data_IF_735961569260
#
_entry.id   IF_735961569260
#
_cell.length_a   1.000
_cell.length_b   1.000
_cell.length_c   1.000
_cell.angle_alpha   90.00
_cell.angle_beta   90.00
_cell.angle_gamma   90.00
#
_symmetry.space_group_name_H-M   'P 1'
#
loop_
_entity.id
_entity.type
_entity.pdbx_description
1 polymer ?
#
# COMPACT_ATOMS: atom_id res chain seq x y z
N UNK A 1 37.59 -10.38 -29.12
CA UNK A 1 36.29 -9.68 -28.46
C UNK A 1 35.77 -8.59 -29.21
N UNK A 2 34.18 -8.80 -29.54
CA UNK A 2 33.00 -8.09 -29.91
C UNK A 2 31.76 -9.01 -29.41
N UNK A 3 31.68 -8.68 -28.19
CA UNK A 3 30.74 -7.59 -27.73
C UNK A 3 29.74 -7.75 -28.05
N UNK A 4 28.58 -8.68 -27.53
CA UNK A 4 27.36 -8.99 -27.95
C UNK A 4 26.62 -8.43 -26.40
N UNK A 5 27.01 -7.28 -25.81
CA UNK A 5 26.59 -6.52 -24.03
C UNK A 5 25.67 -6.18 -24.40
N UNK A 6 24.38 -6.74 -25.23
CA UNK A 6 23.19 -6.00 -25.20
C UNK A 6 21.50 -6.83 -25.06
N UNK A 7 21.96 -8.09 -25.32
CA UNK A 7 20.29 -9.03 -25.85
C UNK A 7 20.09 -9.85 -24.14
N UNK A 8 21.01 -10.19 -23.25
CA UNK A 8 20.48 -10.84 -21.86
C UNK A 8 20.22 -9.86 -20.89
N UNK A 9 18.70 -9.88 -20.53
CA UNK A 9 18.11 -8.49 -19.24
C UNK A 9 18.71 -8.96 -18.19
N UNK A 10 19.27 -10.14 -17.94
CA UNK A 10 19.89 -10.53 -16.44
C UNK A 10 21.87 -10.28 -16.65
N UNK A 11 22.38 -9.63 -17.85
CA UNK A 11 23.87 -9.26 -17.86
C UNK A 11 24.11 -8.57 -16.58
N UNK A 12 25.26 -9.20 -16.17
CA UNK A 12 25.55 -8.73 -15.14
C UNK A 12 25.16 -8.98 -13.65
N UNK A 13 24.51 -10.01 -13.58
CA UNK A 13 23.95 -10.53 -12.92
C UNK A 13 24.21 -11.22 -11.90
N UNK A 14 26.09 -12.02 -12.13
CA UNK A 14 26.84 -12.45 -11.29
C UNK A 14 27.77 -11.61 -11.20
N UNK A 15 27.84 -10.15 -11.45
CA UNK A 15 28.81 -9.25 -10.96
C UNK A 15 28.48 -8.50 -9.74
N UNK A 16 27.39 -8.84 -9.16
CA UNK A 16 26.94 -8.03 -7.80
C UNK A 16 27.24 -9.13 -6.70
N UNK A 17 27.67 -8.50 -5.85
CA UNK A 17 27.76 -9.54 -4.15
C UNK A 17 26.63 -9.50 -3.34
N UNK A 18 25.90 -10.22 -4.21
CA UNK A 18 24.42 -10.44 -3.09
C UNK A 18 25.02 -10.76 -2.10
N UNK A 19 26.08 -11.72 -1.44
CA UNK A 19 26.33 -11.89 -0.18
C UNK A 19 26.15 -10.54 0.48
N UNK A 20 27.16 -9.51 0.26
CA UNK A 20 27.35 -8.75 0.65
C UNK A 20 26.14 -7.83 1.06
N UNK A 21 25.23 -7.43 0.10
CA UNK A 21 23.49 -7.25 0.53
C UNK A 21 22.81 -7.90 1.03
N UNK A 22 22.92 -9.24 1.03
CA UNK A 22 21.89 -9.89 2.03
C UNK A 22 22.20 -11.36 2.02
N UNK A 23 22.82 -10.91 3.71
CA UNK A 23 24.10 -11.81 3.99
C UNK A 23 23.68 -13.33 4.33
N UNK A 24 22.17 -13.37 4.97
CA UNK A 24 21.59 -14.73 5.13
C UNK A 24 21.56 -16.12 3.88
N UNK A 25 20.47 -15.22 2.42
CA UNK A 25 20.46 -15.99 1.41
C UNK A 25 20.42 -14.98 0.35
N UNK A 26 21.75 -13.98 0.27
CA UNK A 26 21.69 -13.57 -1.37
C UNK A 26 22.38 -14.12 -2.38
N UNK A 27 23.40 -15.51 -1.71
CA UNK A 27 23.54 -16.62 -2.93
C UNK A 27 22.45 -17.32 -3.27
N UNK A 28 21.15 -17.61 -3.25
CA UNK A 28 20.08 -17.58 -3.95
C UNK A 28 19.37 -16.76 -4.76
N UNK A 29 19.87 -15.84 -4.78
CA UNK A 29 19.16 -14.05 -5.50
C UNK A 29 19.67 -14.18 -7.17
N UNK A 30 20.77 -14.94 -7.48
CA UNK A 30 20.80 -14.94 -9.09
C UNK A 30 20.22 -15.94 -9.81
N UNK A 31 19.69 -17.43 -8.70
CA UNK A 31 19.21 -18.40 -9.19
C UNK A 31 17.86 -18.13 -9.75
N UNK A 32 17.22 -17.55 -8.51
CA UNK A 32 15.91 -17.16 -8.48
C UNK A 32 15.87 -16.02 -9.44
N UNK A 33 16.42 -15.13 -9.92
CA UNK A 33 16.26 -14.12 -10.65
C UNK A 33 16.13 -14.44 -12.40
N UNK A 34 16.92 -15.83 -11.99
CA UNK A 34 17.05 -16.63 -13.09
C UNK A 34 15.47 -17.45 -13.86
N UNK A 35 15.42 -17.96 -12.50
CA UNK A 35 14.08 -18.60 -12.35
C UNK A 35 12.99 -17.76 -12.52
N UNK A 36 12.77 -17.00 -12.91
CA UNK A 36 11.66 -15.64 -13.15
C UNK A 36 11.30 -16.10 -14.79
N UNK A 37 12.05 -16.44 -15.47
CA UNK A 37 12.21 -16.54 -16.74
C UNK A 37 11.23 -17.95 -16.97
N UNK A 38 11.53 -19.03 -16.39
CA UNK A 38 10.76 -20.26 -16.56
C UNK A 38 9.79 -20.92 -16.01
N UNK A 39 9.25 -22.06 -16.06
CA UNK A 39 7.96 -22.63 -15.16
C UNK A 39 8.34 -22.27 -13.54
N UNK A 40 9.36 -22.05 -13.22
CA UNK A 40 9.42 -21.82 -11.73
C UNK A 40 9.04 -20.34 -11.45
N UNK A 41 8.52 -19.50 -12.25
CA UNK A 41 8.62 -18.32 -12.21
C UNK A 41 7.81 -17.78 -11.11
N UNK A 42 6.41 -18.21 -10.30
CA UNK A 42 6.04 -18.01 -8.97
C UNK A 42 6.41 -18.64 -8.10
N UNK A 43 7.49 -19.50 -8.30
CA UNK A 43 7.84 -19.69 -6.55
C UNK A 43 9.29 -19.34 -6.80
N UNK A 44 9.95 -18.64 -7.81
CA UNK A 44 11.40 -18.03 -7.43
C UNK A 44 10.71 -16.62 -6.95
N UNK A 45 9.84 -16.11 -7.29
CA UNK A 45 9.75 -15.02 -7.34
C UNK A 45 8.55 -14.70 -5.65
N UNK A 46 8.28 -15.74 -4.76
CA UNK A 46 7.57 -15.65 -3.44
C UNK A 46 9.51 -16.29 -2.76
N UNK A 47 10.67 -16.64 -3.85
CA UNK A 47 11.50 -16.54 -2.61
C UNK A 47 11.55 -15.36 -2.32
N UNK A 48 12.19 -14.66 -3.74
CA UNK A 48 12.83 -13.28 -4.24
C UNK A 48 11.92 -12.62 -2.95
N UNK A 49 10.63 -12.00 -2.99
CA UNK A 49 9.58 -11.87 -1.79
C UNK A 49 10.61 -11.99 -0.58
N UNK A 50 10.29 -13.14 -0.12
CA UNK A 50 11.48 -13.53 1.43
C UNK A 50 12.42 -13.09 1.60
N UNK A 51 13.27 -13.09 0.62
CA UNK A 51 14.39 -12.77 0.96
C UNK A 51 14.60 -11.12 1.40
N UNK A 52 13.98 -10.31 0.20
CA UNK A 52 13.92 -9.02 0.24
C UNK A 52 12.98 -8.32 0.78
N UNK A 53 12.12 -9.09 1.64
CA UNK A 53 11.10 -8.29 2.42
C UNK A 53 11.36 -6.97 3.28
N UNK A 54 10.73 -5.90 3.24
CA UNK A 54 11.30 -4.51 3.57
C UNK A 54 10.08 -5.01 5.36
N UNK A 55 10.69 -4.70 6.73
CA UNK A 55 12.10 -4.15 6.86
C UNK A 55 13.28 -5.01 7.03
N UNK A 56 13.25 -6.16 6.53
CA UNK A 56 14.48 -7.45 6.64
C UNK A 56 15.76 -7.09 6.45
N UNK A 57 16.59 -7.36 6.77
CA UNK A 57 18.13 -6.97 6.37
C UNK A 57 18.37 -7.65 5.00
N UNK A 58 17.79 -8.44 4.18
CA UNK A 58 17.75 -8.56 2.82
C UNK A 58 17.36 -8.05 1.47
N UNK A 59 16.71 -6.75 2.38
CA UNK A 59 16.14 -5.53 1.65
C UNK A 59 17.10 -4.82 0.90
N UNK A 60 17.94 -4.49 1.71
CA UNK A 60 19.64 -4.21 1.08
C UNK A 60 19.61 -4.51 -0.54
N UNK A 61 19.16 -5.86 -0.93
CA UNK A 61 19.59 -6.01 -1.98
C UNK A 61 18.33 -5.68 -2.98
N UNK A 62 17.10 -5.20 -2.59
CA UNK A 62 16.10 -4.18 -3.44
C UNK A 62 16.23 -3.66 -4.55
N UNK A 63 17.34 -3.04 -4.58
CA UNK A 63 17.47 -1.70 -5.46
C UNK A 63 17.91 -2.71 -6.59
N UNK A 64 18.85 -3.41 -6.43
CA UNK A 64 19.63 -3.85 -7.54
C UNK A 64 18.61 -5.38 -7.74
N UNK A 65 17.85 -5.83 -7.33
CA UNK A 65 16.65 -6.96 -7.76
C UNK A 65 15.85 -6.19 -8.84
N UNK A 66 15.14 -4.83 -8.34
CA UNK A 66 14.26 -4.13 -9.15
C UNK A 66 15.16 -3.85 -10.67
N UNK A 67 16.32 -3.28 -10.94
CA UNK A 67 16.72 -3.15 -12.00
C UNK A 67 16.20 -4.69 -12.75
N UNK A 68 17.09 -5.65 -12.56
CA UNK A 68 16.75 -6.79 -13.07
C UNK A 68 15.35 -7.50 -13.64
N UNK A 69 14.48 -7.56 -12.47
CA UNK A 69 13.09 -7.42 -12.71
C UNK A 69 12.28 -6.41 -14.07
N UNK A 70 12.81 -5.09 -14.04
CA UNK A 70 12.30 -4.25 -14.96
C UNK A 70 12.78 -4.66 -16.28
N UNK A 71 14.03 -4.96 -16.49
CA UNK A 71 14.45 -5.84 -17.84
C UNK A 71 13.92 -6.34 -18.37
N UNK A 72 13.43 -7.88 -17.21
CA UNK A 72 12.67 -8.93 -17.75
C UNK A 72 10.92 -8.49 -18.09
N UNK A 73 10.58 -7.31 -17.36
CA UNK A 73 8.90 -6.84 -17.77
C UNK A 73 9.68 -6.21 -18.79
N UNK A 74 10.47 -5.73 -19.51
CA UNK A 74 10.56 -4.54 -20.83
C UNK A 74 11.15 -5.42 -21.98
N UNK A 75 11.91 -7.22 -21.48
CA UNK A 75 11.75 -8.40 -22.51
C UNK A 75 10.56 -9.29 -22.83
N UNK A 76 9.64 -8.80 -22.19
CA UNK A 76 8.00 -9.58 -22.44
C UNK A 76 8.02 -10.89 -21.97
N UNK A 77 8.53 -10.80 -21.16
CA UNK A 77 8.20 -12.62 -20.11
C UNK A 77 7.32 -12.83 -19.92
N UNK A 78 6.39 -14.28 -19.76
CA UNK A 78 4.97 -14.49 -19.67
C UNK A 78 5.10 -14.28 -18.24
N UNK A 79 3.54 -13.70 -17.70
CA UNK A 79 3.42 -13.35 -16.20
C UNK A 79 4.20 -12.53 -15.50
N UNK A 80 4.02 -10.99 -16.63
CA UNK A 80 4.91 -9.56 -16.37
C UNK A 80 4.59 -9.22 -15.20
N UNK A 81 2.81 -9.25 -15.27
CA UNK A 81 1.81 -8.53 -14.09
C UNK A 81 2.77 -9.01 -12.56
N UNK A 82 2.64 -10.40 -12.27
CA UNK A 82 3.59 -10.97 -11.35
C UNK A 82 5.08 -10.42 -10.57
N UNK A 83 5.76 -10.04 -11.80
CA UNK A 83 7.03 -9.11 -11.56
C UNK A 83 6.88 -8.01 -11.17
N UNK A 84 6.08 -6.99 -12.03
CA UNK A 84 5.08 -6.08 -11.59
C UNK A 84 4.41 -6.02 -10.28
N UNK A 85 4.15 -7.05 -9.15
CA UNK A 85 3.53 -6.65 -8.11
C UNK A 85 4.67 -7.13 -7.10
N UNK A 86 6.37 -7.91 -7.38
CA UNK A 86 7.35 -7.86 -6.98
C UNK A 86 7.84 -6.57 -6.89
N UNK A 87 8.13 -5.93 -8.20
CA UNK A 87 8.37 -4.64 -8.25
C UNK A 87 7.79 -3.47 -7.59
N UNK A 88 6.25 -3.50 -7.15
CA UNK A 88 5.55 -2.49 -6.53
C UNK A 88 6.20 -2.98 -4.98
N UNK A 89 5.73 -3.94 -4.89
CA UNK A 89 6.30 -4.04 -3.40
C UNK A 89 7.53 -3.84 -3.08
N UNK A 90 8.80 -4.03 -3.30
CA UNK A 90 10.57 -3.56 -3.39
C UNK A 90 10.21 -2.19 -3.59
N UNK A 91 9.50 -1.31 -4.14
CA UNK A 91 9.40 0.14 -4.51
C UNK A 91 8.60 0.78 -3.67
N UNK A 92 7.58 0.58 -3.17
CA UNK A 92 6.97 1.01 -1.82
C UNK A 92 6.37 -0.25 -1.07
N UNK A 93 7.32 -0.50 -0.16
CA UNK A 93 6.92 -1.52 0.52
C UNK A 93 5.97 -0.98 1.62
N UNK A 94 6.15 0.38 1.97
CA UNK A 94 4.31 0.51 3.13
C UNK A 94 4.00 1.62 2.40
N UNK A 95 2.84 1.33 1.39
CA UNK A 95 1.91 1.67 0.62
C UNK A 95 1.31 2.80 1.40
N UNK A 96 0.48 2.45 2.81
CA UNK A 96 -0.03 3.24 3.65
C UNK A 96 0.66 4.19 4.27
N UNK A 97 1.66 4.19 3.98
CA UNK A 97 2.38 5.61 4.78
C UNK A 97 2.75 6.52 3.60
N UNK A 98 2.02 6.47 2.23
CA UNK A 98 2.18 7.46 1.07
C UNK A 98 0.76 7.77 1.02
N UNK A 99 -0.32 7.76 2.12
CA UNK A 99 -1.52 7.85 2.35
C UNK A 99 -2.19 8.61 3.43
N UNK A 100 -3.18 9.55 3.48
CA UNK A 100 -3.60 10.28 2.02
C UNK A 100 -2.54 11.32 2.10
N UNK A 101 -1.47 12.10 2.55
CA UNK A 101 -0.38 13.22 2.18
C UNK A 101 0.70 11.91 1.28
N UNK A 102 1.07 12.88 0.39
CA UNK A 102 2.05 12.27 -0.69
C UNK A 102 3.96 12.67 0.19
N UNK A 103 4.57 11.60 0.07
CA UNK A 103 5.53 12.06 0.63
C UNK A 103 6.72 12.87 -0.30
N UNK A 104 7.09 13.84 0.78
CA UNK A 104 8.38 14.97 -0.26
C UNK A 104 9.45 14.12 -0.46
N UNK A 105 10.04 13.54 -1.70
CA UNK A 105 11.07 13.12 -2.21
C UNK A 105 12.83 13.80 -1.81
N UNK A 106 12.29 15.08 -1.90
CA UNK A 106 13.56 16.04 -1.16
C UNK A 106 13.83 16.11 -0.13
N UNK A 107 13.03 15.67 0.68
CA UNK A 107 12.77 15.61 2.02
C UNK A 107 13.31 14.39 2.46
N UNK A 108 12.72 13.04 2.03
CA UNK A 108 13.36 12.22 1.74
C UNK A 108 14.79 11.16 1.87
N UNK A 109 15.14 12.46 0.61
CA UNK A 109 16.81 12.23 -0.11
C UNK A 109 17.48 12.73 1.30
N UNK A 110 17.27 13.73 1.82
CA UNK A 110 18.31 14.64 2.94
C UNK A 110 17.79 13.36 4.05
N UNK A 111 16.73 12.92 4.34
CA UNK A 111 16.63 12.18 5.63
C UNK A 111 17.51 11.28 5.17
N UNK A 112 17.35 10.32 4.31
CA UNK A 112 18.39 9.00 4.25
C UNK A 112 19.99 9.66 4.34
N UNK A 113 20.03 10.49 3.49
CA UNK A 113 21.54 11.04 3.25
C UNK A 113 22.56 11.57 4.74
N UNK A 114 21.59 11.99 5.88
CA UNK A 114 21.64 11.99 7.25
C UNK A 114 22.05 10.51 7.61
N UNK A 115 20.81 9.50 7.26
CA UNK A 115 20.79 8.61 8.18
C UNK A 115 21.88 7.42 7.68
N UNK A 116 22.57 7.58 6.15
CA UNK A 116 23.53 6.69 5.73
C UNK A 116 25.00 7.55 6.29
N UNK A 117 24.82 8.51 7.05
CA UNK A 117 26.21 9.38 7.60
C UNK A 117 26.18 8.78 9.10
N UNK A 118 25.25 8.94 10.20
CA UNK A 118 24.91 8.62 11.45
C UNK A 118 25.40 7.28 11.43
N UNK A 119 25.85 6.89 12.42
CA UNK A 119 25.80 5.56 13.41
C UNK A 119 24.52 4.88 13.60
N UNK A 120 24.21 3.93 13.92
CA UNK A 120 22.97 2.74 14.04
C UNK A 120 22.75 3.43 15.21
N UNK A 121 23.41 3.83 16.37
CA UNK A 121 22.66 3.99 18.13
C UNK A 121 21.97 5.36 17.52
N UNK A 122 22.99 6.42 17.51
CA UNK A 122 22.43 7.87 17.02
C UNK A 122 21.32 8.03 16.08
N UNK A 123 21.44 6.98 15.44
CA UNK A 123 19.82 7.19 14.10
C UNK A 123 18.97 6.34 14.95
N UNK A 124 18.82 5.60 15.84
CA UNK A 124 18.06 4.24 15.98
C UNK A 124 17.04 5.83 17.42
N UNK A 125 18.32 6.41 18.00
CA UNK A 125 18.07 7.80 19.00
C UNK A 125 17.44 8.62 18.82
N UNK A 126 17.21 9.03 17.73
CA UNK A 126 17.11 9.90 16.95
C UNK A 126 15.52 9.90 16.30
N UNK A 127 15.30 8.83 15.70
CA UNK A 127 13.82 8.34 14.79
C UNK A 127 13.47 7.80 16.13
N UNK A 128 13.48 7.48 17.28
CA UNK A 128 12.63 7.10 18.70
C UNK A 128 12.13 8.88 19.09
N UNK A 129 13.06 9.34 18.88
CA UNK A 129 12.54 11.45 19.29
C UNK A 129 11.54 11.36 18.24
N UNK A 130 11.81 11.77 16.57
CA UNK A 130 10.89 11.51 15.93
C UNK A 130 9.72 10.97 16.38
N UNK A 131 9.43 9.55 16.83
CA UNK A 131 8.04 8.85 16.87
C UNK A 131 7.46 9.55 17.73
N UNK A 132 8.15 10.31 19.27
CA UNK A 132 7.99 10.96 20.00
C UNK A 132 6.63 11.89 19.32
N UNK A 133 6.88 12.71 18.79
CA UNK A 133 6.85 14.10 18.12
C UNK A 133 6.22 13.78 17.16
N UNK A 134 5.68 12.96 16.75
CA UNK A 134 5.01 12.72 15.32
C UNK A 134 3.62 13.19 15.20
N UNK A 135 3.47 14.62 14.55
CA UNK A 135 2.27 15.50 14.70
C UNK A 135 1.25 14.59 13.49
N UNK A 136 0.95 13.42 13.35
CA UNK A 136 -0.02 12.92 12.83
C UNK A 136 0.13 11.22 12.71
N UNK A 137 -0.65 10.77 12.34
CA UNK A 137 -0.64 8.63 12.48
C UNK A 137 0.21 8.73 11.03
N UNK A 138 0.08 9.07 10.50
CA UNK A 138 0.66 8.68 8.87
C UNK A 138 2.56 9.06 9.25
N UNK A 139 2.70 9.97 9.99
CA UNK A 139 4.02 10.14 10.05
C UNK A 139 4.65 9.34 11.17
N UNK A 140 3.86 8.81 12.08
CA UNK A 140 4.19 7.72 12.98
C UNK A 140 3.96 6.74 12.49
N UNK A 141 3.71 5.91 11.48
CA UNK A 141 3.32 4.94 10.79
C UNK A 141 5.09 5.09 10.00
N UNK A 142 5.25 5.84 9.31
CA UNK A 142 6.72 6.27 8.35
C UNK A 142 8.02 5.71 9.30
N UNK A 143 7.86 6.37 10.37
CA UNK A 143 8.93 6.34 11.51
C UNK A 143 9.07 5.44 11.95
N UNK A 144 7.81 4.25 12.29
CA UNK A 144 7.58 3.38 12.77
C UNK A 144 8.37 1.93 12.10
N UNK A 145 8.57 1.86 10.99
CA UNK A 145 8.42 1.28 9.62
C UNK A 145 10.28 1.02 9.66
N UNK A 146 10.88 2.67 9.58
CA UNK A 146 11.87 2.46 9.66
C UNK A 146 12.70 1.75 10.96
N UNK A 147 11.85 2.37 12.23
CA UNK A 147 12.88 2.36 13.81
C UNK A 147 13.01 0.68 13.51
N UNK A 148 12.46 -0.29 12.64
CA UNK A 148 12.15 -1.75 12.26
C UNK A 148 13.00 -1.96 11.64
N UNK A 149 13.29 -1.53 10.64
CA UNK A 149 14.41 -1.69 9.83
C UNK A 149 16.24 -1.45 10.88
N UNK A 150 16.54 -0.02 11.44
CA UNK A 150 17.27 0.17 11.67
C UNK A 150 17.44 -0.82 13.36
N UNK A 151 16.24 -1.76 13.73
CA UNK A 151 16.55 -2.74 14.69
C UNK A 151 17.89 -4.22 14.41
N UNK A 152 17.87 -4.08 12.91
CA UNK A 152 18.97 -5.19 12.50
C UNK A 152 20.73 -4.41 12.61
N UNK A 153 21.26 -4.54 12.19
CA UNK A 153 22.71 -4.53 12.12
C UNK A 153 23.23 -4.10 11.15
N UNK A 154 22.61 -3.97 9.64
CA UNK A 154 22.89 -3.38 8.73
C UNK A 154 21.60 -2.60 8.01
N UNK A 155 20.70 -2.24 9.45
CA UNK A 155 19.67 -1.19 9.15
C UNK A 155 19.36 0.38 8.64
N UNK A 156 20.88 1.09 8.55
CA UNK A 156 21.14 2.06 7.74
C UNK A 156 21.01 1.89 6.56
N UNK A 157 21.77 0.75 6.32
CA UNK A 157 21.35 0.64 4.89
C UNK A 157 19.98 -0.07 4.02
N UNK A 158 19.24 -0.99 5.39
CA UNK A 158 17.89 -1.25 5.24
C UNK A 158 17.25 -0.20 4.57
N UNK A 159 17.32 1.23 5.43
CA UNK A 159 16.59 2.53 5.53
C UNK A 159 16.92 3.39 3.77
N UNK A 160 18.71 2.99 3.51
CA UNK A 160 18.97 4.02 2.78
C UNK A 160 18.19 2.91 1.49
N UNK A 161 18.27 1.30 1.50
CA UNK A 161 18.18 0.96 0.47
C UNK A 161 16.52 0.97 -0.06
N UNK A 162 15.62 1.43 1.17
CA UNK A 162 13.98 1.94 0.55
C UNK A 162 13.99 2.93 -0.57
N UNK A 163 14.50 3.99 -0.30
CA UNK A 163 14.83 4.83 -1.02
C UNK A 163 15.35 4.55 -2.33
N UNK A 164 16.18 3.86 -2.25
CA UNK A 164 17.37 3.45 -3.75
C UNK A 164 16.47 3.08 -4.24
N UNK A 165 16.10 1.71 -3.68
CA UNK A 165 14.42 0.65 -4.77
C UNK A 165 13.47 1.50 -5.53
N UNK A 166 12.55 2.52 -4.20
CA UNK A 166 11.80 3.52 -5.20
C UNK A 166 12.81 4.76 -6.17
N UNK A 167 13.81 5.13 -6.12
CA UNK A 167 14.52 5.79 -7.06
C UNK A 167 14.72 4.76 -8.15
N UNK A 168 15.47 3.75 -8.15
CA UNK A 168 15.49 2.49 -9.20
C UNK A 168 14.33 2.29 -10.00
N UNK A 169 13.26 2.69 -10.08
CA UNK A 169 11.83 2.38 -10.33
C UNK A 169 11.86 3.47 -10.91
N UNK A 170 11.59 4.49 -10.33
CA UNK A 170 11.95 6.02 -11.35
C UNK A 170 12.62 6.28 -12.37
N UNK A 171 13.62 5.98 -11.98
CA UNK A 171 14.82 5.72 -12.85
C UNK A 171 14.88 4.99 -14.53
N UNK A 172 13.77 4.26 -14.78
CA UNK A 172 13.01 3.18 -15.21
C UNK A 172 11.43 3.75 -15.68
N UNK A 173 10.59 4.61 -15.70
CA UNK A 173 9.42 4.72 -16.08
C UNK A 173 9.27 4.25 -17.13
N UNK A 174 10.22 4.32 -17.82
CA UNK A 174 9.93 4.43 -19.47
C UNK A 174 9.36 3.13 -19.74
N UNK A 175 9.85 1.91 -19.08
CA UNK A 175 9.68 0.64 -19.01
C UNK A 175 7.80 0.74 -18.87
N UNK A 176 7.39 1.11 -17.92
CA UNK A 176 5.99 0.99 -17.30
C UNK A 176 5.12 1.96 -18.15
N UNK A 177 5.54 3.34 -18.78
CA UNK A 177 4.69 3.81 -19.31
C UNK A 177 4.84 2.82 -20.82
N UNK A 178 5.84 2.15 -21.38
CA UNK A 178 5.55 1.59 -22.65
C UNK A 178 4.68 0.37 -22.43
N UNK A 179 4.50 0.26 -21.20
CA UNK A 179 3.42 -1.27 -20.87
C UNK A 179 1.95 -1.02 -20.49
N UNK A 180 1.89 0.67 -20.82
CA UNK A 180 0.42 0.90 -20.35
C UNK A 180 -0.18 1.05 -21.89
N UNK A 181 0.42 0.96 -23.13
CA UNK A 181 -0.27 0.63 -24.37
C UNK A 181 -0.45 -0.36 -24.79
N UNK A 182 -1.50 -0.91 -25.71
CA UNK A 182 -1.65 -2.10 -26.49
C UNK A 182 -2.79 -3.15 -26.20
N UNK A 183 -3.32 -3.56 -26.78
CA UNK A 183 -4.21 -4.52 -26.19
C UNK A 183 -3.86 -5.82 -25.43
N UNK A 184 -2.54 -5.95 -26.27
CA UNK A 184 -2.11 -7.40 -25.09
C UNK A 184 -1.84 -7.26 -23.98
N UNK A 185 -1.24 -5.95 -23.36
CA UNK A 185 -0.85 -5.58 -22.29
C UNK A 185 -2.87 -5.08 -21.16
N UNK A 186 -3.63 -4.98 -21.68
CA UNK A 186 -4.98 -4.52 -20.80
C UNK A 186 -6.10 -5.85 -20.85
N UNK A 187 -5.92 -6.82 -21.17
CA UNK A 187 -6.44 -7.99 -21.13
C UNK A 187 -6.15 -8.78 -19.76
N UNK A 188 -7.15 -9.85 -19.18
CA UNK A 188 -6.82 -10.51 -18.02
C UNK A 188 -5.70 -10.06 -17.13
N UNK A 189 -4.65 -10.30 -17.03
CA UNK A 189 -3.97 -10.86 -16.27
C UNK A 189 -2.98 -9.07 -16.82
N UNK A 190 -3.73 -8.00 -16.51
CA UNK A 190 -3.49 -6.95 -17.27
C UNK A 190 -2.00 -6.72 -16.66
N UNK A 191 -1.23 -6.07 -17.49
CA UNK A 191 0.25 -5.81 -17.28
C UNK A 191 -0.25 -4.18 -17.23
N UNK A 192 -0.77 -3.48 -17.52
CA UNK A 192 -1.19 -2.08 -17.89
C UNK A 192 -1.88 -1.59 -16.40
N UNK A 193 -2.01 -2.60 -16.49
CA UNK A 193 -2.90 -2.25 -14.67
C UNK A 193 -2.16 -2.04 -13.61
N UNK A 194 -1.21 -3.15 -13.43
CA UNK A 194 -0.27 -3.26 -12.83
C UNK A 194 0.83 -1.71 -13.27
N UNK A 195 1.07 -1.99 -14.06
CA UNK A 195 1.96 -0.65 -14.59
C UNK A 195 1.45 1.02 -13.63
N UNK A 196 0.45 1.07 -14.35
CA UNK A 196 -1.19 2.58 -13.94
C UNK A 196 -0.51 2.24 -12.24
N UNK A 197 -1.00 1.37 -11.62
CA UNK A 197 -1.02 1.33 -10.17
C UNK A 197 0.63 1.49 -9.71
N UNK A 198 1.65 0.80 -10.01
CA UNK A 198 2.57 1.34 -9.63
C UNK A 198 3.26 2.96 -10.29
N UNK A 199 2.68 3.26 -10.91
CA UNK A 199 3.22 4.72 -11.58
C UNK A 199 2.57 5.75 -10.57
N UNK A 200 0.66 5.58 -10.03
CA UNK A 200 0.64 6.22 -8.79
C UNK A 200 1.38 6.64 -8.25
N UNK A 201 2.44 6.01 -7.41
CA UNK A 201 3.12 6.26 -6.37
C UNK A 201 4.53 7.46 -6.95
N UNK A 202 4.27 8.30 -7.87
CA UNK A 202 5.49 8.55 -8.80
C UNK A 202 4.97 10.34 -8.82
N UNK A 203 4.83 10.89 -7.82
CA UNK A 203 3.69 12.21 -8.10
C UNK A 203 4.72 13.12 -8.92
N UNK A 204 6.17 12.97 -8.23
CA UNK A 204 7.10 14.04 -8.94
C UNK A 204 7.14 13.57 -10.51
N UNK A 205 7.05 12.70 -11.24
CA UNK A 205 6.78 12.83 -12.65
C UNK A 205 5.48 12.77 -13.07
N UNK A 206 4.59 13.31 -12.06
CA UNK A 206 2.90 13.50 -12.74
C UNK A 206 2.98 14.14 -14.53
N UNK A 207 3.98 15.12 -14.63
CA UNK A 207 3.88 16.26 -15.99
C UNK A 207 3.93 14.74 -17.16
N UNK A 208 5.08 13.97 -17.44
CA UNK A 208 4.59 12.71 -17.99
C UNK A 208 3.82 11.57 -17.92
N UNK A 209 3.51 11.23 -16.61
CA UNK A 209 2.79 10.16 -16.15
C UNK A 209 1.41 10.59 -16.55
N UNK A 210 1.02 11.64 -16.45
CA UNK A 210 -0.87 12.10 -16.40
C UNK A 210 -1.32 12.03 -17.83
N UNK A 211 -0.31 12.60 -18.96
CA UNK A 211 -1.01 12.22 -19.82
C UNK A 211 -1.01 11.13 -20.15
N UNK A 212 -0.01 10.36 -20.10
CA UNK A 212 -0.32 8.95 -20.47
C UNK A 212 -1.43 7.70 -20.03
N UNK A 213 -1.65 8.18 -19.20
CA UNK A 213 -2.61 6.94 -18.42
C UNK A 213 -4.03 7.75 -19.13
N UNK A 214 -4.19 9.29 -19.89
CA UNK A 214 -5.46 9.85 -20.14
C UNK A 214 -5.50 9.14 -21.54
N UNK A 215 -4.36 8.88 -22.52
CA UNK A 215 -4.52 8.60 -23.01
C UNK A 215 -4.08 6.98 -23.53
N UNK A 216 -3.23 6.50 -22.88
CA UNK A 216 -3.75 4.93 -22.47
C UNK A 216 -5.32 4.28 -22.83
N UNK A 217 -5.92 4.43 -22.11
CA UNK A 217 -7.58 4.29 -22.22
C UNK A 217 -8.54 5.11 -22.83
N UNK A 218 -7.99 6.33 -24.17
CA UNK A 218 -8.86 7.54 -24.70
C UNK A 218 -9.18 6.38 -25.93
N UNK A 219 -10.80 6.34 -26.22
CA UNK A 219 -11.14 5.26 -27.71
C UNK A 219 -10.82 5.66 -28.51
N UNK A 220 -10.71 7.62 -28.97
CA UNK A 220 -10.17 8.28 -29.58
C UNK A 220 -8.61 8.22 -30.38
N UNK A 221 -7.93 8.16 -29.25
CA UNK A 221 -6.04 7.66 -29.24
C UNK A 221 -5.83 6.40 -29.19
N UNK A 222 -6.54 5.37 -28.71
CA UNK A 222 -6.49 3.77 -28.89
C UNK A 222 -7.51 3.19 -29.56
N UNK A 223 -8.05 2.29 -29.47
CA UNK A 223 -8.67 0.95 -29.82
C UNK A 223 -10.31 1.35 -29.64
N UNK A 224 -11.52 1.70 -30.32
CA UNK A 224 -12.55 2.21 -30.10
C UNK A 224 -13.04 1.35 -28.97
N UNK A 225 -13.20 0.47 -28.62
CA UNK A 225 -13.51 -0.76 -27.89
C UNK A 225 -12.35 -0.99 -26.38
N UNK A 226 -11.91 -0.15 -26.46
CA UNK A 226 -11.13 0.09 -24.97
C UNK A 226 -12.03 0.90 -24.22
N UNK A 227 -11.47 0.70 -22.51
CA UNK A 227 -12.13 1.91 -21.91
C UNK A 227 -10.62 1.80 -20.64
N UNK A 228 -10.30 3.17 -20.61
CA UNK A 228 -9.87 3.70 -18.72
C UNK A 228 -9.96 2.23 -18.43
N UNK A 229 -8.75 1.66 -17.11
CA UNK A 229 -8.61 0.81 -16.29
C UNK A 229 -8.77 1.66 -15.03
N UNK A 230 -9.82 0.74 -13.57
CA UNK A 230 -9.74 1.52 -12.39
C UNK A 230 -8.13 1.97 -12.10
N UNK A 231 -7.51 1.20 -11.93
CA UNK A 231 -6.10 1.47 -11.54
C UNK A 231 -5.66 2.85 -12.24
N UNK A 232 -5.74 3.29 -13.64
CA UNK A 232 -5.64 4.35 -14.17
C UNK A 232 -6.46 5.51 -13.71
N UNK A 233 -7.44 5.23 -13.10
CA UNK A 233 -8.61 6.33 -12.90
C UNK A 233 -7.91 6.63 -11.36
N UNK A 234 -7.60 5.52 -10.46
CA UNK A 234 -6.40 6.15 -9.12
C UNK A 234 -5.75 6.48 -9.16
N UNK A 235 -4.82 5.88 -10.38
CA UNK A 235 -2.99 6.39 -10.67
C UNK A 235 -3.70 8.34 -10.74
N UNK A 236 -4.65 8.36 -11.98
CA UNK A 236 -4.81 10.18 -12.24
C UNK A 236 -5.38 10.57 -10.60
N UNK A 237 -6.14 9.77 -9.95
CA UNK A 237 -6.59 10.90 -8.29
C UNK A 237 -4.40 10.96 -7.80
N UNK A 238 -3.85 10.23 -7.94
CA UNK A 238 -3.10 10.24 -6.53
C UNK A 238 -1.69 11.15 -7.45
N UNK A 239 -2.24 11.61 -8.98
CA UNK A 239 -1.48 12.31 -9.88
C UNK A 239 -1.95 13.80 -9.92
N UNK A 240 -3.06 13.83 -10.12
CA UNK A 240 -3.31 14.92 -10.82
C UNK A 240 -2.98 16.30 -9.95
N UNK A 241 -3.01 17.44 -10.16
CA UNK A 241 -3.27 19.22 -9.47
C UNK A 241 -4.51 19.32 -9.95
N UNK A 242 -4.77 19.99 -8.52
CA UNK A 242 -6.81 20.23 -8.31
C UNK A 242 -6.41 20.96 -9.64
N UNK A 243 -5.89 21.94 -9.91
CA UNK A 243 -5.85 22.87 -10.88
C UNK A 243 -5.59 22.55 -12.90
N UNK A 244 -5.54 21.27 -12.40
CA UNK A 244 -5.77 20.87 -13.55
C UNK A 244 -7.39 20.22 -14.14
N UNK A 245 -7.63 20.97 -15.07
CA UNK A 245 -9.34 20.98 -15.06
C UNK A 245 -9.55 20.23 -16.40
N UNK A 246 -8.23 19.51 -17.23
CA UNK A 246 -8.50 17.98 -17.84
C UNK A 246 -8.64 17.00 -17.33
N UNK A 247 -7.99 16.85 -16.26
CA UNK A 247 -8.46 15.51 -15.14
C UNK A 247 -9.96 15.43 -14.87
N UNK A 248 -9.48 17.07 -13.95
CA UNK A 248 -11.04 16.62 -13.62
C UNK A 248 -12.38 16.70 -14.17
N UNK A 249 -12.43 16.91 -15.61
CA UNK A 249 -13.43 16.69 -16.49
C UNK A 249 -13.20 15.42 -16.70
N UNK A 250 -12.13 14.44 -16.78
CA UNK A 250 -12.26 13.71 -17.46
C UNK A 250 -13.05 12.67 -16.09
N UNK A 251 -12.28 12.66 -15.44
CA UNK A 251 -13.30 12.12 -14.12
C UNK A 251 -14.96 12.28 -13.41
N UNK A 252 -14.78 13.45 -13.68
CA UNK A 252 -16.48 14.22 -13.76
C UNK A 252 -17.31 13.21 -14.97
N UNK A 253 -16.85 13.04 -16.14
CA UNK A 253 -17.14 11.96 -17.19
C UNK A 253 -17.89 10.68 -16.79
N UNK A 254 -16.49 10.39 -15.84
CA UNK A 254 -16.50 8.98 -15.91
C UNK A 254 -17.26 8.63 -14.46
N UNK A 255 -17.79 9.42 -13.77
CA UNK A 255 -19.17 9.70 -12.72
C UNK A 255 -20.10 9.17 -13.16
N UNK A 256 -20.38 9.07 -14.87
CA UNK A 256 -21.88 8.44 -15.75
C UNK A 256 -21.46 7.93 -16.30
N UNK A 257 -20.04 6.97 -15.84
CA UNK A 257 -20.09 5.47 -16.61
C UNK A 257 -21.09 4.38 -16.44
N UNK A 258 -21.43 3.42 -16.93
CA UNK A 258 -22.07 2.35 -16.97
C UNK A 258 -21.58 1.12 -16.39
N UNK A 259 -20.38 1.24 -16.03
CA UNK A 259 -19.36 0.67 -15.37
C UNK A 259 -19.20 1.38 -13.80
N UNK A 260 -20.22 0.49 -12.77
CA UNK A 260 -20.04 1.11 -11.64
C UNK A 260 -18.32 1.49 -10.57
N UNK A 261 -17.69 0.17 -11.11
CA UNK A 261 -16.44 0.15 -10.42
C UNK A 261 -15.34 1.49 -11.37
N UNK A 262 -15.74 1.91 -12.21
CA UNK A 262 -15.35 3.17 -13.26
C UNK A 262 -15.67 3.90 -12.37
N UNK A 263 -17.18 4.22 -12.09
CA UNK A 263 -17.49 5.11 -11.06
C UNK A 263 -17.12 5.52 -9.95
N UNK A 264 -17.14 4.15 -9.37
CA UNK A 264 -16.40 4.30 -7.67
C UNK A 264 -15.10 4.97 -8.01
N UNK A 265 -14.33 4.15 -8.72
CA UNK A 265 -12.75 4.91 -8.82
C UNK A 265 -12.47 6.31 -9.29
N UNK A 266 -13.36 7.33 -10.05
CA UNK A 266 -13.30 7.92 -10.77
C UNK A 266 -13.65 9.19 -9.31
N UNK A 267 -14.70 9.18 -8.62
CA UNK A 267 -15.36 9.12 -7.57
C UNK A 267 -14.32 9.30 -6.03
N UNK A 268 -13.72 8.51 -5.88
CA UNK A 268 -12.20 8.57 -5.44
C UNK A 268 -11.40 9.15 -5.74
N UNK A 269 -10.69 8.95 -6.96
CA UNK A 269 -9.84 9.88 -7.86
C UNK A 269 -10.28 11.47 -7.62
N UNK A 270 -11.69 11.92 -7.91
CA UNK A 270 -12.12 13.22 -7.69
C UNK A 270 -11.66 14.00 -5.84
N UNK A 271 -12.33 12.78 -5.14
CA UNK A 271 -11.42 13.03 -3.73
C UNK A 271 -10.15 12.94 -3.17
N UNK A 272 -9.86 12.80 -3.28
CA UNK A 272 -7.66 12.37 -3.98
C UNK A 272 -7.45 13.66 -4.44
N UNK A 273 -7.84 14.01 -5.51
CA UNK A 273 -7.29 15.62 -6.18
C UNK A 273 -7.39 16.61 -5.38
N UNK A 274 -8.93 16.69 -5.02
CA UNK A 274 -9.78 18.02 -4.30
C UNK A 274 -9.68 18.11 -3.03
N UNK A 275 -9.64 16.79 -2.23
CA UNK A 275 -9.65 16.60 -0.84
C UNK A 275 -10.87 17.46 -0.08
N UNK A 276 -10.92 18.89 0.79
CA UNK A 276 -12.14 19.31 0.82
C UNK A 276 -12.63 20.45 -0.07
N UNK A 277 -12.40 20.18 -1.07
CA UNK A 277 -12.84 21.00 -2.43
C UNK A 277 -13.51 20.15 -3.49
N UNK A 278 -13.61 18.46 -2.92
CA UNK A 278 -14.36 17.37 -3.90
C UNK A 278 -15.93 17.60 -4.36
N UNK A 279 -15.71 17.59 -5.49
CA UNK A 279 -17.15 18.04 -6.03
C UNK A 279 -18.32 16.69 -5.27
N UNK A 280 -19.71 17.79 -4.78
CA UNK A 280 -20.46 16.80 -4.32
C UNK A 280 -21.17 15.73 -4.85
N UNK A 281 -21.09 16.03 -6.10
CA UNK A 281 -21.69 14.94 -7.12
C UNK A 281 -20.57 13.37 -6.73
N UNK A 282 -19.43 13.43 -6.75
CA UNK A 282 -18.37 12.41 -6.58
C UNK A 282 -18.53 12.13 -4.69
N UNK A 283 -19.24 12.56 -4.11
CA UNK A 283 -19.16 12.31 -2.32
C UNK A 283 -20.73 11.31 -2.94
N UNK A 284 -21.77 11.99 -2.83
CA UNK A 284 -22.98 10.92 -3.59
C UNK A 284 -22.56 10.06 -3.93
N UNK A 285 -21.64 9.65 -5.49
CA UNK A 285 -21.16 8.18 -5.56
C UNK A 285 -20.42 7.26 -4.51
N UNK A 286 -19.76 8.21 -3.95
CA UNK A 286 -19.33 7.27 -3.14
C UNK A 286 -20.11 6.37 -1.72
N UNK A 287 -20.64 7.60 -1.15
CA UNK A 287 -21.82 7.26 -0.40
C UNK A 287 -23.13 6.35 -0.79
N UNK A 288 -23.81 6.33 -2.27
CA UNK A 288 -24.38 5.02 -3.08
C UNK A 288 -24.01 4.16 -2.67
N UNK A 289 -22.72 3.71 -2.70
CA UNK A 289 -21.87 1.94 -2.61
C UNK A 289 -22.05 1.49 -1.07
N UNK A 290 -22.90 0.63 -1.44
CA UNK A 290 -22.97 0.18 0.08
C UNK A 290 -21.31 -0.80 0.37
N UNK A 291 -20.97 -1.56 -0.37
CA UNK A 291 -19.80 -2.32 -0.19
C UNK A 291 -18.84 -1.68 -0.49
N UNK A 292 -18.10 -1.02 -0.10
CA UNK A 292 -16.45 -0.27 -0.70
C UNK A 292 -15.44 -1.27 -0.81
N UNK A 293 -15.03 -2.20 -0.05
CA UNK A 293 -13.92 -3.33 -0.43
C UNK A 293 -14.15 -3.92 -1.35
N UNK A 294 -15.36 -4.62 -1.69
CA UNK A 294 -15.10 -5.02 -3.18
C UNK A 294 -14.81 -4.20 -4.13
N UNK A 295 -15.68 -2.94 -4.30
CA UNK A 295 -15.05 -1.73 -5.50
C UNK A 295 -13.31 -1.17 -5.17
N UNK A 296 -12.95 -1.61 -4.37
CA UNK A 296 -11.68 -1.06 -3.51
C UNK A 296 -10.96 -2.05 -4.21
N UNK A 297 -11.51 -3.62 -4.17
CA UNK A 297 -9.83 -4.60 -4.97
C UNK A 297 -10.25 -4.79 -6.20
N UNK A 298 -10.80 -4.30 -7.16
CA UNK A 298 -11.43 -3.97 -8.48
C UNK A 298 -10.80 -2.58 -8.93
N UNK A 299 -10.71 -1.59 -7.69
CA UNK A 299 -9.68 -0.32 -8.09
C UNK A 299 -8.28 -0.82 -8.04
N UNK A 300 -7.85 -0.96 -6.91
CA UNK A 300 -6.51 -1.32 -6.32
C UNK A 300 -5.98 -2.85 -6.63
N UNK A 301 -4.65 -3.49 -7.34
CA UNK A 301 -4.13 -4.44 -7.33
C UNK A 301 -4.09 -4.80 -5.85
N UNK A 302 -4.22 -6.11 -5.80
CA UNK A 302 -3.85 -6.67 -3.95
C UNK A 302 -2.30 -6.54 -3.89
N UNK A 303 -1.17 -6.06 -3.75
CA UNK A 303 -0.45 -5.63 -3.68
C UNK A 303 0.39 -6.09 -1.80
N UNK A 304 1.47 -7.19 -2.05
CA UNK A 304 1.79 -7.53 -0.09
C UNK A 304 0.75 -7.70 0.72
N UNK A 305 1.41 -7.57 1.70
CA UNK A 305 0.48 -7.54 3.15
C UNK A 305 -0.85 -7.13 3.39
N UNK A 306 -1.33 -5.69 2.61
CA UNK A 306 -1.78 -4.67 2.58
C UNK A 306 -3.13 -4.50 1.88
N UNK A 307 -4.28 -5.13 2.48
CA UNK A 307 -5.63 -5.45 1.35
C UNK A 307 -5.77 -3.93 0.80
N UNK A 308 -6.51 -4.10 -0.37
CA UNK A 308 -7.07 -2.54 -1.36
C UNK A 308 -7.97 -2.03 -0.20
N UNK A 309 -9.16 -2.74 0.49
CA UNK A 309 -9.89 -1.71 1.48
C UNK A 309 -9.15 -1.05 2.33
N UNK A 310 -7.84 -1.23 2.95
CA UNK A 310 -7.11 -0.79 3.88
C UNK A 310 -6.92 0.95 3.07
N UNK A 311 -6.04 0.70 2.19
CA UNK A 311 -5.48 1.62 1.23
C UNK A 311 -6.89 2.74 0.91
N UNK A 312 -7.90 2.04 0.47
CA UNK A 312 -9.59 2.75 -0.05
C UNK A 312 -9.33 3.50 1.29
N UNK A 313 -9.85 2.94 2.36
CA UNK A 313 -10.12 3.50 3.39
C UNK A 313 -9.02 4.90 4.10
N UNK A 314 -7.97 4.77 3.80
CA UNK A 314 -7.44 5.88 4.43
C UNK A 314 -7.32 6.92 2.81
N UNK A 315 -7.17 6.39 1.78
CA UNK A 315 -7.98 7.84 0.65
C UNK A 315 -8.95 8.32 0.74
N UNK A 316 -9.78 7.26 0.94
CA UNK A 316 -11.58 8.38 1.53
C UNK A 316 -11.41 9.12 2.44
N UNK A 317 -10.06 9.10 3.45
CA UNK A 317 -9.91 9.97 4.84
C UNK A 317 -9.38 11.16 4.37
N UNK A 318 -8.98 11.03 3.08
CA UNK A 318 -8.50 12.66 2.66
C UNK A 318 -9.76 13.38 2.15
N UNK A 319 -10.72 13.27 2.18
CA UNK A 319 -12.11 13.79 1.70
C UNK A 319 -12.28 14.19 3.22
N UNK A 320 -12.57 15.85 3.19
CA UNK A 320 -12.95 16.22 4.09
C UNK A 320 -15.00 16.60 3.94
N UNK A 321 -15.36 15.90 4.32
CA UNK A 321 -16.59 15.87 4.31
C UNK A 321 -17.61 14.88 5.82
N UNK A 322 -18.47 15.61 6.36
CA UNK A 322 -18.93 14.85 7.51
C UNK A 322 -19.95 13.82 6.93
N UNK A 323 -20.60 13.84 5.88
CA UNK A 323 -21.23 12.23 5.67
C UNK A 323 -20.44 11.44 5.15
N UNK A 324 -19.20 11.47 4.70
CA UNK A 324 -18.83 10.28 3.87
C UNK A 324 -17.93 9.91 5.73
N UNK A 325 -17.18 10.83 6.10
CA UNK A 325 -16.75 10.53 7.41
C UNK A 325 -17.20 9.79 8.29
N UNK A 326 -19.04 10.22 8.57
CA UNK A 326 -19.75 8.99 9.08
C UNK A 326 -19.90 7.55 8.19
N UNK A 327 -20.13 7.53 6.81
CA UNK A 327 -20.08 6.61 6.50
C UNK A 327 -19.07 5.88 6.37
N UNK A 328 -17.91 6.58 6.23
CA UNK A 328 -16.38 5.38 7.00
C UNK A 328 -16.63 4.69 7.99
N UNK A 329 -16.96 5.33 9.41
CA UNK A 329 -16.96 5.09 10.55
C UNK A 329 -18.05 3.86 10.78
N UNK A 330 -19.68 4.07 9.91
CA UNK A 330 -20.61 2.84 10.13
C UNK A 330 -19.84 1.82 9.11
N UNK A 331 -18.64 2.03 8.03
CA UNK A 331 -18.29 0.73 7.17
C UNK A 331 -16.93 0.09 7.91
N UNK A 332 -16.13 0.13 8.97
CA UNK A 332 -15.24 0.70 9.39
C UNK A 332 -15.04 -0.95 9.96
N UNK A 333 -15.94 -1.36 10.78
CA UNK A 333 -16.27 -2.74 10.98
C UNK A 333 -16.36 -3.64 9.96
N UNK A 334 -17.08 -3.17 8.54
CA UNK A 334 -17.32 -4.28 7.66
C UNK A 334 -15.65 -4.57 6.88
N UNK A 335 -15.08 -3.86 7.16
CA UNK A 335 -13.55 -3.43 6.08
C UNK A 335 -12.68 -4.63 6.69
N UNK A 336 -12.53 -4.16 8.38
CA UNK A 336 -11.72 -4.47 9.29
C UNK A 336 -12.31 -6.42 9.47
N UNK A 337 -13.55 -6.50 9.10
CA UNK A 337 -13.55 -8.07 9.05
C UNK A 337 -13.41 -8.49 7.74
N UNK A 338 -13.59 -8.53 6.57
CA UNK A 338 -13.14 -8.54 5.43
C UNK A 338 -12.03 -8.57 5.29
N UNK A 339 -11.04 -7.41 5.47
CA UNK A 339 -9.08 -7.63 5.17
C UNK A 339 -8.61 -8.24 5.91
N UNK A 340 -8.60 -8.68 7.23
CA UNK A 340 -8.29 -9.79 8.12
C UNK A 340 -7.06 -8.88 8.63
N UNK A 341 -6.18 -9.57 9.65
CA UNK A 341 -5.26 -8.67 10.87
C UNK A 341 -4.24 -7.87 10.11
N UNK A 342 -3.63 -8.16 9.22
CA UNK A 342 -2.66 -7.58 8.68
C UNK A 342 -2.46 -6.02 8.36
N UNK A 343 -3.61 -5.27 8.17
CA UNK A 343 -3.70 -3.76 8.34
C UNK A 343 -4.64 -3.42 9.19
N UNK A 344 -4.81 -4.16 10.24
CA UNK A 344 -6.32 -3.43 10.84
C UNK A 344 -5.51 -2.17 12.00
N UNK A 345 -4.36 -2.46 12.07
CA UNK A 345 -3.52 -1.34 13.13
C UNK A 345 -3.71 0.43 12.30
N UNK A 346 -3.32 0.06 11.19
CA UNK A 346 -3.30 1.34 10.28
C UNK A 346 -5.00 1.88 10.06
N UNK A 347 -6.08 1.09 9.55
CA UNK A 347 -6.97 1.78 9.40
C UNK A 347 -7.75 2.24 10.71
N UNK A 348 -7.12 1.11 12.06
CA UNK A 348 -7.92 1.93 13.19
C UNK A 348 -7.64 3.08 13.81
N UNK A 349 -5.77 3.23 13.65
CA UNK A 349 -5.13 4.23 13.98
C UNK A 349 -5.74 5.73 13.43
N UNK A 350 -5.62 5.57 12.24
CA UNK A 350 -6.07 6.87 11.25
C UNK A 350 -7.74 6.80 11.55
N UNK A 351 -8.89 5.78 11.69
CA UNK A 351 -10.06 6.27 11.85
C UNK A 351 -9.98 6.38 13.73
N UNK A 352 -9.58 6.80 14.55
CA UNK A 352 -9.25 7.43 15.62
C UNK A 352 -8.79 8.58 15.56
N UNK A 353 -7.41 8.99 14.46
CA UNK A 353 -7.58 9.97 14.84
C UNK A 353 -8.22 10.99 13.96
N UNK A 354 -9.17 10.36 13.40
CA UNK A 354 -10.26 11.28 12.66
C UNK A 354 -11.67 11.87 13.55
N UNK A 355 -11.94 11.06 14.58
CA UNK A 355 -12.70 11.47 15.58
C UNK A 355 -12.22 11.60 16.89
N UNK A 356 -10.73 11.11 17.34
CA UNK A 356 -10.08 12.13 18.52
C UNK A 356 -9.11 13.43 17.99
N UNK A 357 -9.31 14.03 16.80
CA UNK A 357 -8.24 14.73 16.27
C UNK A 357 -6.64 14.12 16.90
N UNK A 358 -5.62 15.14 16.11
CA UNK A 358 -4.15 14.32 16.64
C UNK A 358 -4.10 13.72 17.87
N UNK A 359 -3.11 12.39 17.88
CA UNK A 359 -2.81 12.45 19.02
C UNK A 359 -2.30 13.52 19.52
N UNK A 360 -2.05 13.34 21.28
CA UNK A 360 -1.80 14.24 21.93
C UNK A 360 0.34 13.79 21.61
N UNK A 361 0.87 14.57 21.64
CA UNK A 361 2.57 14.47 21.66
C UNK A 361 3.17 14.46 22.93
N UNK A 362 3.79 13.79 23.46
CA UNK A 362 4.89 13.67 24.85
C UNK A 362 4.36 12.40 26.00
N UNK A 363 5.23 12.02 26.69
CA UNK A 363 5.07 10.93 27.42
C UNK A 363 3.34 10.82 28.09
N UNK A 364 2.69 10.09 26.94
CA UNK A 364 1.35 9.37 27.49
C UNK A 364 0.24 10.13 28.12
N UNK A 365 -0.93 10.41 26.86
CA UNK A 365 -2.17 11.16 28.13
C UNK A 365 -2.38 10.67 29.19
N UNK A 366 -2.36 11.35 30.39
CA UNK A 366 -2.75 11.03 31.64
C UNK A 366 -4.56 10.47 31.94
N UNK A 367 -4.07 9.08 32.00
CA UNK A 367 -4.80 8.24 32.14
C UNK A 367 -5.71 7.35 31.02
N UNK A 368 -7.09 6.67 32.00
CA UNK A 368 -7.29 6.05 30.64
C UNK A 368 -8.25 6.89 29.71
N UNK A 369 -8.61 6.44 28.56
CA UNK A 369 -10.08 7.27 27.83
C UNK A 369 -11.12 6.92 28.44
N UNK A 370 -11.94 8.04 29.36
CA UNK A 370 -13.41 7.87 29.89
C UNK A 370 -14.59 8.06 28.77
N UNK A 371 -15.07 6.68 28.48
CA UNK A 371 -15.93 6.41 27.57
C UNK A 371 -17.13 7.24 28.06
N UNK A 372 -17.50 7.30 28.90
CA UNK A 372 -18.34 8.20 29.06
C UNK A 372 -18.37 9.46 28.86
N UNK A 373 -17.53 10.17 28.46
CA UNK A 373 -17.00 11.66 27.85
C UNK A 373 -17.15 11.25 26.31
N UNK A 374 -17.00 10.22 26.23
CA UNK A 374 -17.10 10.39 24.77
C UNK A 374 -18.32 10.62 24.04
N UNK A 375 -18.05 11.61 22.91
CA UNK A 375 -19.26 11.74 21.64
C UNK A 375 -19.72 10.61 20.78
N UNK A 376 -20.61 10.46 19.95
CA UNK A 376 -21.35 9.70 19.12
C UNK A 376 -20.35 8.73 18.55
N UNK A 377 -19.88 9.41 17.83
CA UNK A 377 -18.79 9.22 16.56
C UNK A 377 -17.53 8.75 17.30
N UNK A 378 -17.20 8.97 18.66
CA UNK A 378 -15.60 8.32 18.90
C UNK A 378 -16.08 6.89 19.84
N UNK A 379 -17.68 7.10 20.20
CA UNK A 379 -18.25 5.97 20.53
C UNK A 379 -18.23 4.63 19.88
N UNK A 380 -18.74 5.19 18.20
CA UNK A 380 -19.28 4.51 16.92
C UNK A 380 -17.68 3.44 16.95
N UNK A 381 -16.76 4.30 16.39
CA UNK A 381 -15.02 3.95 16.22
C UNK A 381 -14.82 2.69 17.32
N UNK A 382 -14.75 3.27 18.08
CA UNK A 382 -14.37 2.47 19.62
C UNK A 382 -15.26 0.87 19.70
N UNK A 383 -16.84 1.25 19.89
CA UNK A 383 -17.26 -0.09 19.15
C UNK A 383 -17.22 -1.33 18.30
N UNK A 384 -16.93 -0.04 17.12
CA UNK A 384 -16.67 -0.58 15.52
C UNK A 384 -15.48 -1.94 15.71
N UNK A 385 -14.11 -1.07 16.69
CA UNK A 385 -13.02 -2.03 16.91
C UNK A 385 -13.15 -3.02 17.37
N UNK A 386 -14.02 -2.72 18.95
CA UNK A 386 -14.16 -3.74 19.69
C UNK A 386 -15.33 -5.01 19.84
N UNK A 387 -15.77 -5.24 18.23
CA UNK A 387 -16.63 -5.84 17.75
C UNK A 387 -15.70 -6.73 16.89
N UNK A 388 -14.81 -6.32 16.23
CA UNK A 388 -13.69 -7.31 15.55
C UNK A 388 -13.41 -8.71 16.30
N UNK A 389 -13.15 -9.89 15.35
CA UNK A 389 -12.88 -10.84 15.52
C UNK A 389 -11.41 -10.71 16.36
N UNK A 390 -11.32 -11.81 17.41
CA UNK A 390 -10.11 -12.26 18.06
C UNK A 390 -9.03 -13.16 17.19
N UNK A 391 -9.16 -13.55 15.98
CA UNK A 391 -8.17 -14.38 15.67
C UNK A 391 -7.31 -13.61 15.15
N UNK A 392 -7.20 -12.22 15.17
CA UNK A 392 -6.09 -11.70 14.49
C UNK A 392 -5.52 -10.23 15.54
N UNK A 393 -5.98 -10.50 16.77
CA UNK A 393 -6.17 -9.31 17.54
C UNK A 393 -4.31 -9.50 17.91
N UNK A 394 -3.65 -10.24 18.26
CA UNK A 394 -2.51 -10.58 18.48
C UNK A 394 -1.47 -10.31 17.04
N UNK A 395 -0.37 -9.40 16.64
CA UNK A 395 0.39 -9.50 15.86
C UNK A 395 -0.17 -8.42 14.83
N UNK A 396 -1.42 -7.79 14.79
CA UNK A 396 -2.13 -7.11 13.79
C UNK A 396 -1.01 -5.36 13.93
N UNK A 397 -0.68 -5.30 15.04
CA UNK A 397 -0.93 -4.02 15.70
C UNK A 397 -1.61 -3.23 16.68
N UNK A 398 -2.71 -3.70 16.26
CA UNK A 398 -3.70 -3.12 16.75
C UNK A 398 -3.40 -2.64 18.50
N UNK A 399 -3.13 -3.85 19.30
CA UNK A 399 -2.62 -3.48 20.68
C UNK A 399 -1.98 -2.54 20.82
N UNK A 400 -0.77 -2.02 19.63
CA UNK A 400 0.01 -1.31 19.78
C UNK A 400 -0.81 0.06 19.65
N UNK A 401 -1.25 0.28 18.77
CA UNK A 401 -2.01 1.22 18.05
C UNK A 401 -3.21 1.73 19.35
N UNK A 402 -3.63 0.96 19.78
CA UNK A 402 -4.87 1.47 21.11
C UNK A 402 -4.04 1.68 22.46
N UNK A 403 -2.75 0.99 22.94
CA UNK A 403 -2.27 1.37 23.94
C UNK A 403 -1.86 3.00 23.52
N UNK A 404 -1.47 3.02 22.82
CA UNK A 404 -0.79 4.37 22.27
C UNK A 404 -1.63 5.73 22.22
N UNK A 405 -2.93 5.48 21.97
CA UNK A 405 -3.75 5.77 22.47
C UNK A 405 -4.19 5.91 23.71
N UNK A 406 -3.71 5.54 24.29
CA UNK A 406 -4.55 5.38 26.06
C UNK A 406 -5.57 4.74 26.03
N UNK A 407 -5.66 3.52 25.05
CA UNK A 407 -7.28 2.57 25.20
C UNK A 407 -6.64 1.50 25.33
N UNK A 408 -7.63 0.68 25.98
CA UNK A 408 -7.25 -0.83 26.62
C UNK A 408 -6.89 -1.78 25.26
N UNK A 409 -5.35 -2.03 25.19
CA UNK A 409 -4.81 -3.11 24.48
C UNK A 409 -5.40 -4.09 24.19
N UNK A 410 -5.90 -4.82 25.16
CA UNK A 410 -6.56 -6.12 25.24
C UNK A 410 -7.96 -6.20 24.58
N UNK A 411 -8.25 -6.80 23.82
CA UNK A 411 -9.91 -7.38 23.48
C UNK A 411 -11.02 -6.99 23.94
N UNK A 412 -10.71 -7.77 25.39
CA UNK A 412 -11.88 -8.17 26.42
C UNK A 412 -11.52 -6.86 27.09
N UNK A 413 -10.51 -6.28 27.57
CA UNK A 413 -10.85 -4.77 28.08
C UNK A 413 -11.71 -3.57 27.66
N UNK A 414 -11.30 -3.56 26.22
CA UNK A 414 -11.99 -2.95 25.30
C UNK A 414 -13.44 -3.15 24.91
N UNK A 415 -13.60 -4.37 24.64
CA UNK A 415 -15.03 -4.43 25.25
C UNK A 415 -15.50 -4.18 26.35
N UNK A 416 -15.20 -4.40 27.19
CA UNK A 416 -15.60 -4.09 28.92
C UNK A 416 -15.86 -2.53 28.80
N UNK A 417 -15.14 -1.44 28.25
CA UNK A 417 -15.01 0.05 28.08
C UNK A 417 -15.94 0.46 27.48
N UNK A 418 -16.71 -0.45 26.06
CA UNK A 418 -17.23 0.15 25.57
C UNK A 418 -19.19 -0.73 25.85
N UNK A 419 -19.17 -1.31 27.11
CA UNK A 419 -20.09 -2.12 27.27
C UNK A 419 -20.78 -3.08 26.54
N UNK A 420 -19.90 -3.89 25.64
CA UNK A 420 -20.07 -5.13 25.11
C UNK A 420 -20.02 -6.47 26.09
N UNK A 421 -20.49 -7.34 25.97
CA UNK A 421 -20.96 -8.42 26.67
C UNK A 421 -19.62 -9.33 26.29
N UNK A 422 -18.93 -10.24 27.22
CA UNK A 422 -18.08 -10.99 27.56
C UNK A 422 -18.64 -11.85 26.69
N UNK A 423 -17.63 -12.56 25.71
CA UNK A 423 -17.71 -13.49 24.64
C UNK A 423 -17.93 -14.74 24.97
N UNK A 424 -18.57 -15.52 24.72
CA UNK A 424 -18.89 -16.84 25.20
C UNK A 424 -17.76 -17.71 25.21
N UNK A 425 -17.07 -18.68 25.55
CA UNK A 425 -15.66 -18.86 25.40
C UNK A 425 -16.11 -19.58 24.09
N UNK A 426 -15.11 -19.33 23.01
CA UNK A 426 -15.13 -20.36 21.84
C UNK A 426 -15.71 -21.71 22.10
N UNK A 427 -16.74 -22.82 21.44
CA UNK A 427 -16.17 -23.99 21.50
C UNK A 427 -14.74 -24.98 20.58
N UNK A 428 -14.21 -25.16 21.61
CA UNK A 428 -12.42 -25.40 20.37
C UNK A 428 -12.83 -26.06 19.33
N UNK A 429 -12.94 -25.74 18.27
CA UNK A 429 -12.99 -26.45 17.40
C UNK A 429 -12.49 -27.70 17.13
N UNK A 430 -13.31 -28.98 17.07
CA UNK A 430 -12.57 -30.11 16.94
C UNK A 430 -12.16 -29.95 15.46
N UNK A 431 -10.90 -30.65 15.63
CA UNK A 431 -10.31 -30.65 14.41
C UNK A 431 -10.32 -31.17 13.65
N UNK A 432 -11.05 -30.49 12.50
CA UNK A 432 -11.27 -30.39 11.31
C UNK A 432 -9.97 -30.68 10.77
N UNK A 433 -10.19 -31.72 10.03
CA UNK A 433 -9.24 -31.76 8.47
C UNK A 433 -9.02 -30.63 7.62
N UNK A 434 -7.40 -30.00 7.29
CA UNK A 434 -7.57 -28.59 6.41
C UNK A 434 -8.59 -29.25 5.61
N UNK A 435 -9.64 -28.39 4.90
CA UNK A 435 -9.95 -28.00 4.11
C UNK A 435 -8.78 -26.98 3.66
N UNK A 436 -8.78 -27.60 2.13
CA UNK A 436 -8.02 -26.57 0.90
C UNK A 436 -8.89 -25.88 0.79
N UNK A 437 -8.58 -24.54 1.05
CA UNK A 437 -9.47 -23.20 0.56
C UNK A 437 -8.78 -21.91 1.23
N UNK A 438 -7.86 -21.71 2.06
CA UNK A 438 -7.45 -20.50 2.63
C UNK A 438 -6.43 -19.77 1.48
N UNK A 439 -6.66 -18.64 0.79
CA UNK A 439 -5.86 -18.35 0.46
C UNK A 439 -4.32 -18.25 1.27
N UNK A 440 -3.60 -18.92 0.79
CA UNK A 440 -2.21 -19.04 1.12
C UNK A 440 -0.87 -18.03 0.50
N UNK A 441 -0.16 -17.96 1.15
CA UNK A 441 0.87 -16.92 0.44
C UNK A 441 1.46 -16.76 -1.00
N UNK A 442 0.62 -17.66 -1.97
CA UNK A 442 0.39 -17.90 -3.57
C UNK A 442 -1.10 -16.92 -3.34
N UNK A 443 -1.72 -17.09 -2.63
CA UNK A 443 -3.10 -16.68 -2.92
C UNK A 443 -2.65 -14.80 -2.91
N UNK A 444 -2.26 -14.54 -1.74
CA UNK A 444 -2.10 -12.86 -1.09
C UNK A 444 -0.85 -12.08 -2.26
N UNK A 445 -0.01 -13.42 -3.15
CA UNK A 445 1.39 -12.29 -3.84
C UNK A 445 0.99 -12.75 -5.59
N UNK A 446 -0.45 -13.02 -6.12
CA UNK A 446 -0.97 -13.72 -6.96
C UNK A 446 -2.10 -13.19 -7.56
N UNK A 447 -2.81 -12.10 -6.73
CA UNK A 447 -4.34 -11.78 -6.96
C UNK A 447 -4.90 -12.70 -7.60
N UNK A 448 -5.41 -13.56 -6.95
CA UNK A 448 -6.21 -15.11 -7.29
C UNK A 448 -7.40 -14.97 -7.30
N UNK A 449 -8.34 -14.28 -8.37
CA UNK A 449 -9.50 -14.51 -8.47
C UNK A 449 -10.00 -15.72 -8.57
N UNK A 450 -11.21 -16.34 -7.96
CA UNK A 450 -11.49 -17.61 -8.25
C UNK A 450 -12.09 -17.23 -9.94
#
# INVERSE_FOLDING_TARGET
>A
MNGNRGADPLHGLDDVDWGALAPERGKEIPGLLRGVRGVEQEASLVALHEILAYPGPGYAAAPRAVEFLLNLVEQGVPGRHQVLNLVQELAVPAMADHLPDRRDLALWRDEVAWVSGADAGTARDQYAGWLAEAPDEQERRRITGRLRALGHDNGTAVVAAELAAYEAVRDRLDVLLGVLEGRANRGGESVAEWAAYILAWYPEEAERIVPALLNAGDPRQADPDLRPLPAEVWALGMLADPADATVTVHLGQLLNDADDDLVFAAALALGLVHGPAVPEQAVARLLDVEYWEDHFATCLPQSGAVEPAHLGMLAVGAVDDEELRAARTERLRRVLAYTGPDGWGIVVADALESVFGPRPTGERPAGPVDFGGCDQEQRNVLTAVAEVDGGGWDGSGLAEVLTAWGLPGKRAALRSLVGLPDEAPRATPSPQLPEAGGAGLLGRLFGGNR
#
